data_IF_428455668088
#
_entry.id   IF_428455668088
#
_cell.length_a   1.000
_cell.length_b   1.000
_cell.length_c   1.000
_cell.angle_alpha   90.00
_cell.angle_beta   90.00
_cell.angle_gamma   90.00
#
_symmetry.space_group_name_H-M   'P 1'
#
loop_
_entity.id
_entity.type
_entity.pdbx_description
1 polymer ?
#
# COMPACT_ATOMS: atom_id res chain seq x y z
N UNK A 1 6.55 -2.05 12.41
CA UNK A 1 7.10 -2.17 11.01
C UNK A 1 6.07 -1.13 9.86
N UNK A 2 6.38 -0.30 9.05
CA UNK A 2 5.30 0.06 8.03
C UNK A 2 6.12 -0.05 6.63
N UNK A 3 5.35 -0.85 5.60
CA UNK A 3 5.36 -1.08 4.49
C UNK A 3 4.53 -0.18 3.63
N UNK A 4 4.89 0.30 2.37
CA UNK A 4 4.54 0.14 0.82
C UNK A 4 4.39 -0.65 0.07
N UNK A 5 3.50 -0.90 -0.71
CA UNK A 5 3.63 -2.01 -1.93
C UNK A 5 3.00 -1.63 -2.96
N UNK A 6 3.72 -1.13 -3.81
CA UNK A 6 3.16 -0.76 -5.24
C UNK A 6 2.24 -1.79 -5.98
N UNK A 7 1.50 -1.34 -6.62
CA UNK A 7 0.07 -2.05 -6.84
C UNK A 7 -0.02 -3.03 -5.86
N UNK A 8 -0.48 -3.18 -4.57
CA UNK A 8 -1.04 -3.60 -3.48
C UNK A 8 -1.99 -4.44 -3.78
N UNK A 9 -3.32 -3.33 -4.50
CA UNK A 9 -4.81 -3.55 -4.42
C UNK A 9 -5.24 -4.77 -4.80
N UNK A 10 -4.44 -5.78 -6.12
CA UNK A 10 -4.55 -6.96 -6.46
C UNK A 10 -3.50 -7.78 -7.00
N UNK A 11 -4.33 -8.82 -7.10
CA UNK A 11 -3.35 -10.13 -7.68
C UNK A 11 -1.97 -10.24 -6.35
N UNK A 12 -0.76 -10.54 -6.66
CA UNK A 12 0.45 -10.77 -6.01
C UNK A 12 0.54 -9.19 -4.92
N UNK A 13 0.43 -8.19 -5.68
CA UNK A 13 0.31 -6.96 -4.89
C UNK A 13 -0.47 -7.14 -3.18
N UNK A 14 -1.83 -7.93 -3.80
CA UNK A 14 -2.87 -7.99 -2.75
C UNK A 14 -2.26 -9.60 -1.69
N UNK A 15 -1.42 -10.23 -2.10
CA UNK A 15 -1.42 -11.10 -1.40
C UNK A 15 0.18 -10.66 -0.36
N UNK A 16 1.08 -10.14 -1.03
CA UNK A 16 2.43 -9.46 -0.13
C UNK A 16 1.66 -8.69 0.84
N UNK A 17 0.54 -7.68 0.55
CA UNK A 17 -0.09 -7.15 1.19
C UNK A 17 -0.31 -7.35 2.97
N UNK A 18 -1.26 -8.73 2.29
CA UNK A 18 -2.05 -9.46 3.49
C UNK A 18 -0.43 -10.00 4.70
N UNK A 19 0.63 -10.76 3.56
CA UNK A 19 1.24 -11.27 4.08
C UNK A 19 2.21 -10.96 5.35
N UNK A 20 2.38 -9.09 5.13
CA UNK A 20 3.04 -7.69 5.49
C UNK A 20 2.10 -7.81 7.26
N UNK A 21 1.12 -7.51 6.78
CA UNK A 21 0.47 -7.31 7.46
C UNK A 21 0.02 -8.50 8.72
N UNK A 22 0.05 -9.36 8.41
CA UNK A 22 -0.10 -11.13 9.08
C UNK A 22 1.51 -10.88 10.05
N UNK A 23 2.54 -10.44 9.73
CA UNK A 23 3.68 -9.90 10.27
C UNK A 23 3.90 -8.88 11.25
N UNK A 24 2.58 -8.44 11.31
CA UNK A 24 3.02 -7.17 12.01
C UNK A 24 2.92 -5.58 11.66
N UNK A 25 3.26 -5.78 10.23
CA UNK A 25 3.64 -3.97 9.71
C UNK A 25 2.19 -3.72 9.30
N UNK A 26 2.42 -1.91 9.76
CA UNK A 26 1.46 -1.33 9.24
C UNK A 26 1.48 -1.27 7.65
N UNK A 27 0.74 -1.26 6.62
CA UNK A 27 0.83 -1.50 5.20
C UNK A 27 0.15 -0.07 4.36
N UNK A 28 0.84 0.74 3.77
CA UNK A 28 0.08 1.22 2.80
C UNK A 28 0.21 0.54 1.47
N UNK A 29 -0.94 0.84 0.37
CA UNK A 29 -1.12 -0.08 -0.32
C UNK A 29 -1.25 0.92 -1.18
N UNK A 30 -0.43 0.67 -2.43
CA UNK A 30 -0.76 2.11 -3.96
C UNK A 30 -1.72 1.24 -4.98
N UNK A 31 -2.59 2.32 -5.24
CA UNK A 31 -3.02 1.69 -6.62
C UNK A 31 -3.22 3.10 -7.51
N UNK A 32 -3.29 2.48 -8.63
CA UNK A 32 -4.01 3.66 -9.85
C UNK A 32 -5.25 3.58 -10.32
N UNK A 33 -5.95 2.72 -10.81
CA UNK A 33 -7.14 2.83 -10.94
C UNK A 33 -8.43 2.06 -10.09
N UNK A 34 -7.87 0.83 -9.42
CA UNK A 34 -8.00 -0.49 -8.05
C UNK A 34 -9.04 0.35 -6.96
N UNK A 35 -9.57 1.49 -6.92
CA UNK A 35 -10.24 2.14 -5.87
C UNK A 35 -11.13 0.95 -4.88
N UNK A 36 -12.14 0.42 -5.46
CA UNK A 36 -12.55 -0.69 -5.06
C UNK A 36 -11.85 -1.80 -4.11
N UNK A 37 -10.98 -2.39 -4.99
CA UNK A 37 -10.29 -3.49 -4.61
C UNK A 37 -9.10 -2.59 -3.40
N UNK A 38 -8.66 -1.70 -3.58
CA UNK A 38 -7.74 -1.22 -2.38
C UNK A 38 -8.70 -1.00 -1.12
N UNK A 39 -9.51 -0.37 -1.61
CA UNK A 39 -10.78 0.24 -0.53
C UNK A 39 -11.34 -1.47 0.43
N UNK A 40 -11.33 -2.31 -0.32
CA UNK A 40 -12.01 -3.71 0.43
C UNK A 40 -10.51 -4.41 0.83
N UNK A 41 -9.51 -4.23 0.49
CA UNK A 41 -8.47 -4.65 1.13
C UNK A 41 -8.04 -4.02 2.72
N UNK A 42 -8.25 -2.70 2.49
CA UNK A 42 -7.64 -1.71 3.66
C UNK A 42 -8.70 -1.89 4.96
N UNK A 43 -10.23 -2.81 4.13
CA UNK A 43 -11.17 -2.89 5.78
C UNK A 43 -10.69 -4.22 6.14
N UNK A 44 -10.65 -5.06 5.14
CA UNK A 44 -9.82 -6.67 5.62
C UNK A 44 -8.37 -6.45 6.26
N UNK A 45 -7.89 -5.60 5.90
CA UNK A 45 -6.35 -5.74 6.98
C UNK A 45 -6.96 -4.80 8.27
N UNK A 46 -7.92 -3.93 8.15
CA UNK A 46 -7.83 -3.11 9.53
C UNK A 46 -8.67 -3.92 10.39
N UNK A 47 -9.91 -4.71 10.00
CA UNK A 47 -10.88 -5.54 10.91
C UNK A 47 -10.32 -6.96 11.03
N UNK A 48 -9.42 -7.73 10.21
CA UNK A 48 -9.41 -9.00 10.12
C UNK A 48 -7.94 -8.53 11.21
N UNK A 49 -7.64 -8.13 10.57
CA UNK A 49 -5.65 -8.01 10.84
C UNK A 49 -4.83 -7.29 11.80
N UNK A 50 -6.23 -6.10 12.28
CA UNK A 50 -5.74 -5.34 13.36
C UNK A 50 -4.95 -4.78 13.07
N UNK A 51 -4.48 -4.45 11.94
CA UNK A 51 -3.11 -3.44 11.79
C UNK A 51 -3.82 -2.22 10.75
N UNK A 52 -3.09 -1.08 10.90
CA UNK A 52 -2.95 0.00 9.75
C UNK A 52 -2.71 -0.14 8.64
N UNK A 53 -3.86 0.35 7.94
CA UNK A 53 -4.04 0.20 6.41
C UNK A 53 -4.60 1.37 5.99
N UNK A 54 -3.76 1.91 4.61
CA UNK A 54 -4.64 2.76 3.67
C UNK A 54 -4.18 2.62 2.72
N UNK A 55 -4.61 3.21 1.96
CA UNK A 55 -4.93 3.26 0.11
C UNK A 55 -4.35 4.70 -0.81
N UNK A 56 -3.05 4.44 -0.69
CA UNK A 56 -3.10 5.64 -1.49
C UNK A 56 -2.93 5.40 -2.97
N UNK A 57 -3.50 6.66 -3.95
CA UNK A 57 -3.52 6.61 -5.58
C UNK A 57 -2.36 7.32 -5.72
N UNK A 58 -1.76 6.69 -6.77
CA UNK A 58 -0.54 7.22 -7.83
C UNK A 58 -0.60 7.15 -8.91
N UNK A 59 -0.35 7.72 -10.08
CA UNK A 59 -0.27 6.93 -11.66
C UNK A 59 1.35 7.19 -11.32
N UNK A 60 1.93 6.04 -11.73
CA UNK A 60 3.66 5.90 -11.34
C UNK A 60 4.16 6.13 -12.57
N UNK A 61 3.54 6.32 -13.67
CA UNK A 61 4.01 7.56 -14.67
C UNK A 61 4.56 8.60 -14.52
N UNK A 62 3.80 9.32 -13.62
CA UNK A 62 3.82 10.63 -13.27
C UNK A 62 4.77 10.80 -12.06
N UNK A 63 6.11 11.16 -12.80
CA UNK A 63 7.40 11.58 -11.42
C UNK A 63 6.80 12.45 -10.19
N UNK A 64 5.77 13.04 -10.82
CA UNK A 64 5.88 14.16 -9.49
C UNK A 64 4.97 13.91 -8.54
N UNK A 65 4.27 12.59 -8.70
CA UNK A 65 3.11 11.54 -7.77
C UNK A 65 3.86 10.59 -7.14
N UNK A 66 4.64 10.10 -7.98
CA UNK A 66 5.58 9.00 -7.65
C UNK A 66 6.42 9.73 -6.10
N UNK A 67 7.16 10.92 -6.91
CA UNK A 67 7.90 11.52 -5.64
C UNK A 67 6.92 11.76 -4.54
N UNK A 68 5.84 11.84 -4.38
CA UNK A 68 5.16 12.41 -3.24
C UNK A 68 5.09 11.14 -2.38
N UNK A 69 4.50 9.71 -2.71
CA UNK A 69 4.20 8.50 -2.97
C UNK A 69 4.59 7.96 -1.04
N UNK A 70 5.64 8.27 -1.40
CA UNK A 70 7.06 7.73 -0.12
C UNK A 70 6.24 8.93 1.36
N UNK A 71 6.41 9.85 0.96
CA UNK A 71 6.25 11.04 1.81
C UNK A 71 4.69 10.97 2.45
N UNK A 72 3.18 10.42 1.31
CA UNK A 72 2.29 10.14 2.06
C UNK A 72 2.09 9.29 2.70
N UNK A 73 2.84 8.09 2.10
CA UNK A 73 2.56 6.85 2.84
C UNK A 73 3.13 7.05 4.45
N UNK A 74 4.06 7.64 4.44
CA UNK A 74 5.06 7.82 5.68
C UNK A 74 4.03 8.71 6.80
N UNK A 75 3.24 9.94 6.26
CA UNK A 75 2.18 10.45 7.01
C UNK A 75 1.01 9.85 7.38
N UNK A 76 0.10 9.28 6.47
CA UNK A 76 -0.72 8.41 6.59
C UNK A 76 -0.59 7.08 7.87
N UNK A 77 0.88 6.60 7.94
CA UNK A 77 0.76 5.31 8.42
C UNK A 77 1.71 5.95 9.78
N UNK A 78 1.49 7.08 10.08
CA UNK A 78 2.04 8.12 11.46
C UNK A 78 4.12 7.77 11.59
N UNK A 79 4.30 7.31 10.27
CA UNK A 79 6.11 7.36 10.79
C UNK A 79 6.77 6.72 9.42
N UNK A 80 8.36 6.43 9.29
CA UNK A 80 8.96 6.62 8.44
C UNK A 80 8.11 4.55 8.05
N UNK A 81 7.96 4.56 6.68
CA UNK A 81 8.49 3.34 6.06
C UNK A 81 9.96 2.53 5.72
N UNK A 82 9.67 1.61 6.28
CA UNK A 82 11.03 0.71 6.78
C UNK A 82 10.82 -0.27 5.46
N UNK A 83 9.86 -0.75 4.73
CA UNK A 83 10.04 -1.69 3.49
C UNK A 83 9.19 -1.21 2.37
N UNK A 84 9.89 -1.24 0.95
CA UNK A 84 9.39 -0.96 -0.18
C UNK A 84 9.39 -2.05 -0.86
N UNK A 85 7.84 -2.35 -1.31
CA UNK A 85 7.92 -3.75 -2.34
C UNK A 85 7.09 -2.71 -3.63
N UNK A 86 8.42 -3.07 -4.81
CA UNK A 86 7.70 -2.53 -5.86
C UNK A 86 7.29 -3.87 -6.70
N UNK A 87 5.64 -3.65 -6.38
CA UNK A 87 5.09 -4.76 -6.75
C UNK A 87 4.63 -4.60 -8.62
N UNK A 88 3.83 -3.11 -8.62
CA UNK A 88 3.66 -2.24 -9.66
C UNK A 88 4.09 -2.24 -11.26
N UNK A 89 3.51 -3.22 -12.31
CA UNK A 89 3.95 -3.23 -13.81
C UNK A 89 3.39 -1.89 -14.55
N UNK A 90 3.88 -1.10 -15.02
CA UNK A 90 3.63 0.12 -15.84
C UNK A 90 3.63 -0.26 -17.44
N UNK A 91 3.86 -1.60 -17.75
CA UNK A 91 3.21 -2.40 -18.98
C UNK A 91 2.65 -2.10 -19.41
#
# INVERSE_FOLDING_TARGET
>A
MRALVTGGAKRLGKEIAIFLAERGFDVAIHYHSSENSADELVKYIKSKLGKNCVALRADLINEKEVQTLISRANENLGGPISCLVNNASIF
#
